data_IF_061397350920
#
_entry.id   IF_061397350920
#
_cell.length_a   1.000
_cell.length_b   1.000
_cell.length_c   1.000
_cell.angle_alpha   90.00
_cell.angle_beta   90.00
_cell.angle_gamma   90.00
#
_symmetry.space_group_name_H-M   'P 1'
#
loop_
_entity.id
_entity.type
_entity.pdbx_description
1 polymer ?
#
# COMPACT_ATOMS: atom_id res chain seq x y z
N UNK A 1 -11.66 -2.48 -4.50
CA UNK A 1 -11.93 -1.27 -4.05
C UNK A 1 -11.55 -0.45 -5.85
N UNK A 2 -11.31 0.73 -5.41
CA UNK A 2 -11.04 1.80 -6.66
C UNK A 2 -12.71 1.80 -7.12
N UNK A 3 -12.57 3.20 -7.50
CA UNK A 3 -13.85 3.97 -8.42
C UNK A 3 -13.75 3.91 -10.05
N UNK A 4 -12.52 5.12 -10.74
CA UNK A 4 -12.22 5.44 -11.74
C UNK A 4 -11.81 4.20 -12.36
N UNK A 5 -10.43 3.45 -11.83
CA UNK A 5 -9.97 2.33 -11.93
C UNK A 5 -10.52 0.96 -10.76
N UNK A 6 -11.61 0.57 -11.30
CA UNK A 6 -11.84 -0.52 -10.11
C UNK A 6 -11.05 -1.86 -10.57
N UNK A 7 -10.62 -2.58 -9.29
CA UNK A 7 -10.04 -3.58 -9.21
C UNK A 7 -10.99 -4.65 -9.33
N UNK A 8 -10.77 -4.75 -11.08
CA UNK A 8 -12.05 -6.54 -11.62
C UNK A 8 -10.68 -6.68 -11.81
N UNK A 9 -9.59 -6.47 -12.50
CA UNK A 9 -8.25 -7.41 -12.86
C UNK A 9 -7.08 -7.00 -12.24
N UNK A 10 -6.10 -7.27 -12.52
CA UNK A 10 -4.57 -7.20 -11.58
C UNK A 10 -3.74 -6.28 -12.31
N UNK A 11 -4.29 -5.69 -13.21
CA UNK A 11 -3.64 -4.80 -14.24
C UNK A 11 -4.57 -2.99 -13.67
N UNK A 12 -5.24 -3.37 -12.99
CA UNK A 12 -5.72 -1.69 -12.39
C UNK A 12 -6.40 -1.09 -11.04
N UNK A 13 -6.29 -0.31 -10.28
CA UNK A 13 -6.54 0.17 -9.10
C UNK A 13 -5.85 -0.10 -7.65
N UNK A 14 -4.98 -0.68 -7.89
CA UNK A 14 -3.90 -0.88 -6.75
C UNK A 14 -3.73 0.95 -6.68
N UNK A 15 -3.26 1.06 -5.27
CA UNK A 15 -2.94 2.71 -4.64
C UNK A 15 -4.56 3.15 -4.48
N UNK A 16 -5.90 2.76 -5.25
CA UNK A 16 -7.31 3.60 -5.14
C UNK A 16 -7.49 2.85 -3.47
N UNK A 17 -7.36 3.59 -2.85
CA UNK A 17 -7.98 2.27 -1.37
C UNK A 17 -9.31 2.99 -0.92
N UNK A 18 -10.06 3.20 -2.03
CA UNK A 18 -11.94 3.37 -1.56
C UNK A 18 -12.29 2.29 -1.91
N UNK A 19 -13.69 2.20 -1.16
CA UNK A 19 -14.46 1.24 -1.38
C UNK A 19 -15.01 1.26 -2.52
N UNK A 20 -15.27 0.01 -3.75
CA UNK A 20 -16.19 0.06 -4.79
C UNK A 20 -17.50 -0.04 -4.25
N UNK A 21 -18.45 0.44 -4.00
CA UNK A 21 -19.43 0.92 -4.18
C UNK A 21 -20.86 -0.26 -4.50
N UNK A 22 -20.27 -0.95 -6.12
CA UNK A 22 -20.86 -2.06 -7.01
C UNK A 22 -20.46 -2.95 -6.59
N UNK A 23 -19.53 -3.28 -5.68
CA UNK A 23 -18.92 -4.74 -5.68
C UNK A 23 -19.30 -4.79 -3.74
N UNK A 24 -19.41 -3.64 -3.25
CA UNK A 24 -19.53 -3.68 -1.95
C UNK A 24 -20.74 -2.95 -1.46
N UNK A 25 -22.27 -2.73 -1.71
CA UNK A 25 -23.04 -2.37 -1.29
C UNK A 25 -23.66 -1.48 -0.11
N UNK A 26 -22.98 -2.14 0.81
CA UNK A 26 -23.08 -1.94 2.42
C UNK A 26 -21.49 -1.52 3.23
N UNK A 27 -20.72 -1.53 2.01
CA UNK A 27 -18.91 -1.05 2.28
C UNK A 27 -18.92 -1.91 3.28
N UNK A 28 -17.74 -1.30 4.05
CA UNK A 28 -16.63 -2.45 5.07
C UNK A 28 -17.90 -2.76 6.65
N UNK A 29 -18.52 -1.47 6.59
CA UNK A 29 -19.50 -1.61 7.76
C UNK A 29 -20.28 -2.55 7.95
N UNK A 30 -20.91 -3.33 6.45
CA UNK A 30 -21.79 -4.08 5.71
C UNK A 30 -21.09 -5.66 6.64
N UNK A 31 -19.77 -5.70 6.30
CA UNK A 31 -18.99 -7.07 6.69
C UNK A 31 -18.75 -7.35 8.22
N UNK A 32 -18.32 -5.68 8.64
CA UNK A 32 -18.04 -5.67 10.03
C UNK A 32 -19.68 -5.73 11.14
N UNK A 33 -20.60 -5.81 10.55
CA UNK A 33 -21.80 -6.28 11.26
C UNK A 33 -21.98 -7.77 10.55
N UNK A 34 -21.98 -8.17 9.77
CA UNK A 34 -22.54 -9.80 9.58
C UNK A 34 -21.07 -10.59 10.08
N UNK A 35 -19.54 -10.36 10.46
CA UNK A 35 -19.11 -10.54 11.38
C UNK A 35 -19.03 -10.52 12.57
N UNK A 36 -19.82 -9.50 12.98
CA UNK A 36 -20.09 -9.34 14.28
C UNK A 36 -21.07 -10.41 14.62
N UNK A 37 -22.23 -10.42 14.30
CA UNK A 37 -22.84 -11.26 14.28
C UNK A 37 -23.10 -13.10 14.01
N UNK A 38 -21.80 -13.99 13.54
CA UNK A 38 -20.97 -14.32 14.13
C UNK A 38 -20.25 -14.61 15.04
N UNK A 39 -19.58 -13.51 15.88
CA UNK A 39 -18.93 -13.94 16.74
C UNK A 39 -17.12 -14.03 16.13
N UNK A 40 -17.23 -13.27 15.09
CA UNK A 40 -15.74 -13.42 14.96
C UNK A 40 -15.32 -12.22 14.58
N UNK A 41 -13.55 -11.78 14.79
CA UNK A 41 -12.97 -11.01 14.53
C UNK A 41 -12.74 -10.75 13.26
N UNK A 42 -12.41 -9.06 12.41
CA UNK A 42 -12.57 -8.89 11.25
C UNK A 42 -11.37 -8.45 10.98
N UNK A 43 -10.35 -9.02 9.87
CA UNK A 43 -9.33 -8.28 8.93
C UNK A 43 -9.14 -8.33 7.97
N UNK A 44 -8.73 -7.27 7.72
CA UNK A 44 -8.40 -6.54 5.11
C UNK A 44 -7.23 -6.81 5.35
N UNK A 45 -7.17 -7.42 4.24
CA UNK A 45 -5.93 -7.18 3.09
C UNK A 45 -5.73 -5.36 2.57
N UNK A 46 -4.44 -5.23 2.83
CA UNK A 46 -4.07 -4.21 1.68
C UNK A 46 -2.39 -4.06 1.71
N UNK A 47 -2.26 -4.06 0.25
CA UNK A 47 -1.16 -3.86 -0.47
C UNK A 47 -0.55 -2.42 -0.64
N UNK A 48 0.16 -1.71 0.45
CA UNK A 48 -0.23 -0.01 0.42
C UNK A 48 0.99 0.20 -0.24
N UNK A 49 2.17 -0.60 -0.52
CA UNK A 49 3.38 0.10 -1.26
C UNK A 49 3.70 -0.83 -2.38
N UNK A 50 2.77 -1.16 -3.49
CA UNK A 50 2.05 -1.03 -4.58
C UNK A 50 1.20 -0.22 -5.33
N UNK A 51 1.50 -0.10 -6.55
CA UNK A 51 0.43 1.20 -7.06
C UNK A 51 0.22 0.20 -8.73
N UNK A 52 -0.70 0.40 -9.19
CA UNK A 52 -0.95 0.14 -10.77
C UNK A 52 -0.72 1.61 -11.89
N UNK A 53 0.00 1.49 -12.34
CA UNK A 53 -0.07 2.39 -13.73
C UNK A 53 -1.42 3.20 -14.27
N UNK A 54 -2.62 2.07 -13.94
CA UNK A 54 -3.86 2.38 -14.04
C UNK A 54 -4.52 2.74 -12.71
N UNK A 55 -4.87 3.65 -12.11
CA UNK A 55 -4.80 3.86 -10.65
C UNK A 55 -5.24 5.66 -10.79
N UNK A 56 -5.91 6.47 -9.76
CA UNK A 56 -5.71 7.75 -9.49
C UNK A 56 -5.00 7.91 -9.06
N UNK A 57 -4.48 7.50 -7.69
CA UNK A 57 -3.27 7.68 -7.52
C UNK A 57 -2.10 7.86 -8.31
N UNK A 58 -1.60 7.21 -9.29
CA UNK A 58 -0.36 7.04 -10.42
C UNK A 58 -0.87 8.28 -11.46
N UNK A 59 -1.95 8.59 -11.40
CA UNK A 59 -2.36 10.00 -12.62
C UNK A 59 -2.56 11.02 -12.12
N UNK A 60 -2.67 11.59 -10.39
CA UNK A 60 -1.79 12.49 -9.88
C UNK A 60 -0.04 12.56 -8.96
N UNK A 61 0.16 11.03 -9.22
CA UNK A 61 1.24 11.38 -8.58
C UNK A 61 2.31 9.88 -9.54
N UNK A 62 3.14 10.37 -10.40
CA UNK A 62 3.49 9.44 -11.75
C UNK A 62 4.56 9.65 -11.36
N UNK A 63 5.06 10.15 -10.48
CA UNK A 63 7.28 10.79 -9.69
C UNK A 63 7.43 9.92 -8.49
N UNK A 64 5.50 9.28 -7.89
CA UNK A 64 5.90 8.41 -6.59
C UNK A 64 6.30 7.04 -6.65
N UNK A 65 6.78 6.34 -7.99
CA UNK A 65 7.33 5.07 -8.22
C UNK A 65 8.75 5.51 -8.25
N UNK A 66 9.17 3.93 -7.54
CA UNK A 66 10.52 3.55 -7.65
C UNK A 66 11.14 3.85 -9.15
N UNK A 67 12.21 4.65 -9.36
CA UNK A 67 12.46 4.49 -10.90
C UNK A 67 14.03 4.78 -10.67
N UNK A 68 14.99 4.57 -11.53
CA UNK A 68 16.16 5.58 -11.92
C UNK A 68 16.50 6.82 -12.80
N UNK A 69 16.34 8.10 -12.12
CA UNK A 69 16.65 9.09 -12.89
C UNK A 69 16.52 9.33 -14.01
N UNK A 70 15.69 9.70 -15.33
CA UNK A 70 15.98 10.05 -16.68
C UNK A 70 15.78 8.63 -17.20
N UNK A 71 15.46 7.49 -16.48
CA UNK A 71 14.96 5.91 -16.87
C UNK A 71 13.64 5.68 -17.05
N UNK A 72 13.12 4.88 -17.99
CA UNK A 72 11.60 4.07 -17.86
C UNK A 72 11.64 3.06 -16.35
N UNK A 73 10.79 2.83 -15.96
CA UNK A 73 10.56 1.98 -14.71
C UNK A 73 10.19 0.92 -15.30
N UNK A 74 10.68 -0.77 -14.63
CA UNK A 74 10.22 -1.98 -14.93
C UNK A 74 8.61 -1.86 -14.07
N UNK A 75 7.55 -2.21 -14.78
CA UNK A 75 6.33 -3.12 -13.87
C UNK A 75 6.43 -4.56 -13.88
N UNK A 76 5.20 -5.12 -13.06
CA UNK A 76 5.19 -6.00 -12.93
C UNK A 76 3.23 -6.73 -13.51
N UNK A 77 2.85 -7.97 -13.33
CA UNK A 77 1.99 -8.34 -12.87
C UNK A 77 1.33 -7.63 -14.78
N UNK A 78 1.15 -7.96 -15.68
CA UNK A 78 0.29 -7.44 -17.25
C UNK A 78 0.96 -6.10 -16.89
N UNK A 79 2.31 -5.77 -16.53
CA UNK A 79 2.73 -4.27 -17.39
C UNK A 79 2.43 -2.88 -16.53
N UNK A 80 1.72 -3.30 -15.16
CA UNK A 80 0.89 -1.64 -14.97
C UNK A 80 1.31 -1.89 -12.91
N UNK A 81 1.95 -2.81 -12.50
CA UNK A 81 2.26 -2.41 -11.37
C UNK A 81 3.57 -2.50 -10.85
N UNK A 82 3.80 -1.36 -10.12
CA UNK A 82 5.06 -0.46 -9.78
C UNK A 82 5.00 -0.76 -7.57
N UNK A 83 6.03 -0.57 -7.59
CA UNK A 83 6.61 -0.06 -6.19
C UNK A 83 6.44 1.00 -6.00
N UNK A 84 5.84 2.08 -5.03
CA UNK A 84 5.78 3.19 -4.49
C UNK A 84 7.24 3.42 -4.18
N UNK A 85 8.04 4.61 -4.04
CA UNK A 85 8.94 5.03 -3.62
C UNK A 85 8.89 5.56 -2.24
N UNK A 86 9.54 4.89 -0.61
CA UNK A 86 9.31 4.90 0.36
C UNK A 86 10.28 5.85 1.08
N UNK A 87 11.83 6.09 0.02
CA UNK A 87 12.21 7.33 0.66
C UNK A 87 11.52 8.30 0.21
N UNK A 88 10.62 8.96 -0.29
CA UNK A 88 9.84 10.11 -0.40
C UNK A 88 8.82 10.02 0.97
N UNK A 89 8.96 11.12 1.78
CA UNK A 89 7.92 11.51 2.74
C UNK A 89 6.78 11.46 1.95
N UNK A 90 6.65 12.27 1.26
CA UNK A 90 4.97 12.71 0.89
C UNK A 90 4.35 11.11 0.91
N UNK A 91 4.77 10.09 -0.35
CA UNK A 91 4.54 8.78 0.11
C UNK A 91 4.22 7.81 1.25
N UNK A 92 5.31 8.10 2.11
CA UNK A 92 5.13 7.62 3.84
C UNK A 92 3.90 8.09 4.77
N UNK A 93 3.60 9.55 4.21
CA UNK A 93 2.50 9.86 4.70
C UNK A 93 1.02 9.98 4.06
N UNK A 94 0.98 9.39 2.73
CA UNK A 94 -0.07 8.86 2.20
C UNK A 94 -0.20 7.57 2.40
N UNK A 95 0.38 6.87 2.77
CA UNK A 95 0.52 5.10 3.29
C UNK A 95 -0.02 5.42 4.64
N UNK A 96 0.42 5.69 5.49
CA UNK A 96 0.05 6.07 7.37
C UNK A 96 -1.16 6.99 6.71
N UNK A 97 -1.71 7.53 6.24
CA UNK A 97 -3.19 8.68 6.18
C UNK A 97 -4.07 7.17 5.31
N UNK A 98 -4.06 6.38 4.41
CA UNK A 98 -4.41 5.51 4.02
C UNK A 98 -5.09 4.78 5.18
N UNK A 99 -3.85 4.25 6.01
CA UNK A 99 -4.12 3.31 6.94
C UNK A 99 -5.33 3.96 8.12
N UNK A 100 -4.57 4.74 8.58
CA UNK A 100 -5.23 5.59 9.98
C UNK A 100 -6.56 5.76 9.65
N UNK A 101 -7.11 6.30 8.35
CA UNK A 101 -8.47 6.90 7.54
C UNK A 101 -9.06 5.25 8.24
N UNK A 102 -8.79 4.24 7.78
CA UNK A 102 -9.41 3.14 7.76
C UNK A 102 -10.01 2.73 8.57
N UNK A 103 -8.34 2.46 9.90
CA UNK A 103 -8.60 2.08 11.12
C UNK A 103 -9.55 2.93 12.17
N UNK A 104 -9.54 4.35 11.74
CA UNK A 104 -10.12 5.48 12.33
C UNK A 104 -11.69 5.67 12.57
N UNK A 105 -12.21 5.26 10.88
CA UNK A 105 -13.17 5.05 10.66
C UNK A 105 -13.91 3.28 10.67
N UNK A 106 -13.12 2.66 11.31
CA UNK A 106 -13.49 1.22 11.72
C UNK A 106 -12.87 0.67 12.39
N UNK A 107 -12.93 1.17 13.63
CA UNK A 107 -12.36 0.41 14.76
C UNK A 107 -12.26 -0.56 15.36
N UNK A 108 -12.97 -1.62 14.80
CA UNK A 108 -13.71 -2.78 14.62
C UNK A 108 -12.72 -3.61 13.92
N UNK A 109 -11.67 -2.97 12.98
CA UNK A 109 -10.76 -4.27 12.68
C UNK A 109 -9.42 -4.19 13.35
N UNK A 110 -9.36 -5.54 13.50
CA UNK A 110 -8.40 -6.08 14.53
C UNK A 110 -7.13 -6.61 13.89
N UNK A 111 -7.56 -6.68 12.73
CA UNK A 111 -6.03 -7.31 12.06
C UNK A 111 -5.75 -6.77 10.37
N UNK A 112 -4.49 -6.62 9.95
CA UNK A 112 -4.36 -6.15 8.63
C UNK A 112 -3.23 -7.21 7.91
N UNK A 113 -3.57 -7.57 6.87
CA UNK A 113 -3.19 -8.38 6.00
C UNK A 113 -1.80 -7.35 5.42
N UNK A 114 -0.72 -7.14 5.42
CA UNK A 114 0.15 -5.78 4.45
C UNK A 114 0.73 -6.93 3.56
N UNK A 115 0.78 -6.64 2.67
CA UNK A 115 0.86 -7.52 1.28
C UNK A 115 2.09 -6.46 0.74
N UNK A 116 2.95 -7.30 -0.09
CA UNK A 116 4.05 -6.71 -0.70
C UNK A 116 4.25 -7.18 -2.03
N UNK A 117 3.63 -7.65 -3.33
CA UNK A 117 3.94 -9.28 -3.95
C UNK A 117 4.24 -8.51 -5.21
N UNK A 118 5.47 -7.33 -5.27
CA UNK A 118 6.55 -6.88 -6.44
C UNK A 118 8.12 -6.92 -5.72
N UNK A 119 8.75 -7.59 -6.33
CA UNK A 119 10.62 -6.65 -5.67
C UNK A 119 10.48 -5.81 -6.06
N UNK A 120 11.63 -4.94 -5.08
CA UNK A 120 12.15 -3.89 -5.97
C UNK A 120 12.83 -4.25 -7.21
N UNK A 121 12.49 -3.91 -8.12
CA UNK A 121 12.98 -4.56 -9.75
C UNK A 121 13.78 -2.76 -10.06
N UNK A 122 13.36 -1.97 -9.64
CA UNK A 122 13.79 -0.61 -10.05
C UNK A 122 14.91 0.19 -8.92
N UNK A 123 15.94 0.02 -9.36
CA UNK A 123 16.88 -0.04 -7.88
C UNK A 123 17.31 1.78 -8.38
N UNK A 124 16.50 2.73 -8.23
CA UNK A 124 16.54 4.39 -8.26
C UNK A 124 14.93 4.89 -7.40
N UNK A 125 16.00 6.12 -7.10
CA UNK A 125 14.60 7.04 -6.51
C UNK A 125 14.75 8.58 -7.06
N UNK A 126 13.66 9.42 -8.02
CA UNK A 126 13.61 10.73 -7.96
C UNK A 126 14.02 11.60 -7.52
N UNK A 127 13.34 11.15 -5.59
CA UNK A 127 13.60 12.17 -4.92
C UNK A 127 14.89 11.91 -4.17
N UNK A 128 15.65 10.37 -4.46
CA UNK A 128 17.00 11.12 -3.54
C UNK A 128 17.74 11.86 -4.61
N UNK A 129 18.94 12.50 -4.11
CA UNK A 129 20.13 13.29 -4.08
C UNK A 129 20.91 12.17 -5.27
N UNK A 130 22.03 12.69 -5.96
CA UNK A 130 22.61 11.54 -6.81
C UNK A 130 23.51 10.61 -5.57
N UNK A 131 24.12 11.31 -4.50
CA UNK A 131 25.05 10.58 -3.50
C UNK A 131 23.96 9.21 -2.76
N UNK A 132 22.88 9.53 -2.96
CA UNK A 132 21.79 9.24 -1.78
C UNK A 132 22.07 7.91 -2.11
N UNK A 133 21.31 7.52 -3.92
CA UNK A 133 21.26 6.54 -4.13
C UNK A 133 21.83 5.10 -4.35
N UNK A 134 23.28 5.30 -4.22
CA UNK A 134 23.55 3.57 -3.29
C UNK A 134 22.92 3.77 -1.91
N UNK A 135 22.16 4.27 -1.06
CA UNK A 135 21.83 3.57 0.26
C UNK A 135 20.14 3.75 0.05
N UNK A 136 19.56 3.97 -1.09
CA UNK A 136 18.25 3.70 -1.85
C UNK A 136 17.45 2.35 -0.22
N UNK A 137 18.23 0.93 -0.65
CA UNK A 137 17.51 -0.50 0.22
C UNK A 137 17.22 0.12 1.72
N UNK A 138 18.32 0.84 2.23
CA UNK A 138 18.02 1.16 3.42
C UNK A 138 17.18 2.13 3.74
N UNK A 139 17.43 3.21 3.25
CA UNK A 139 16.31 4.42 3.24
C UNK A 139 15.17 4.26 3.13
N UNK A 140 14.75 2.71 1.78
CA UNK A 140 13.54 2.29 1.73
C UNK A 140 12.69 1.62 2.89
N UNK A 141 13.49 0.73 3.54
CA UNK A 141 13.72 0.09 4.92
C UNK A 141 12.91 0.98 6.01
N UNK A 142 13.75 2.43 6.06
CA UNK A 142 13.31 2.83 7.03
C UNK A 142 12.24 3.60 7.00
N UNK A 143 11.89 3.96 5.55
CA UNK A 143 10.26 4.49 5.24
C UNK A 143 9.76 3.70 5.45
N UNK A 144 9.94 2.41 5.21
CA UNK A 144 8.80 1.00 5.83
C UNK A 144 8.69 1.03 7.22
N UNK A 145 9.75 1.06 8.06
CA UNK A 145 9.64 1.41 9.55
C UNK A 145 9.04 2.10 10.63
N UNK A 146 9.69 3.81 9.79
CA UNK A 146 8.73 4.55 9.90
C UNK A 146 7.44 4.30 9.89
N UNK A 147 6.66 4.26 8.62
CA UNK A 147 5.41 4.05 8.40
C UNK A 147 4.23 3.04 9.91
N UNK A 148 4.85 2.17 9.69
CA UNK A 148 4.46 0.57 10.84
C UNK A 148 4.40 1.30 12.01
N UNK A 149 6.15 2.36 12.68
CA UNK A 149 6.43 2.58 14.06
C UNK A 149 4.97 3.84 14.04
N UNK A 150 4.61 4.36 12.77
CA UNK A 150 3.64 5.29 13.15
C UNK A 150 2.27 4.66 13.52
N UNK A 151 1.95 3.85 12.66
CA UNK A 151 0.53 2.89 12.63
C UNK A 151 0.55 2.20 14.17
N UNK A 152 1.38 1.39 14.23
CA UNK A 152 1.52 1.03 15.49
C UNK A 152 1.69 2.09 17.08
N UNK A 153 2.01 3.05 17.24
CA UNK A 153 2.03 3.79 18.29
C UNK A 153 0.61 4.20 18.10
N UNK A 154 -0.08 4.54 17.15
CA UNK A 154 -1.69 5.01 17.35
C UNK A 154 -2.79 4.15 17.15
N UNK A 155 -2.51 2.42 16.82
CA UNK A 155 -3.39 1.77 17.09
C UNK A 155 -2.50 0.05 17.95
N UNK A 156 -2.53 0.03 18.78
CA UNK A 156 -1.35 -0.37 19.13
C UNK A 156 -2.21 -1.94 19.96
N UNK A 157 -3.29 -2.01 19.70
CA UNK A 157 -4.73 -3.76 19.34
C UNK A 157 -4.23 -3.82 18.19
N UNK A 158 -4.18 -3.38 16.96
CA UNK A 158 -4.30 -3.82 15.63
C UNK A 158 -2.59 -4.70 15.69
N UNK A 159 -3.34 -6.31 15.07
CA UNK A 159 -2.08 -7.20 14.61
C UNK A 159 -2.23 -6.60 12.84
N UNK A 160 -0.54 -6.46 12.23
CA UNK A 160 -0.47 -6.24 11.43
C UNK A 160 0.89 -7.28 10.40
N UNK A 161 -0.03 -8.45 9.93
CA UNK A 161 1.12 -9.29 9.48
C UNK A 161 1.33 -8.79 8.26
N UNK A 162 2.87 -8.66 8.56
CA UNK A 162 3.80 -8.17 7.05
C UNK A 162 3.83 -9.24 6.02
N UNK A 163 3.58 -9.53 5.01
CA UNK A 163 3.53 -9.99 3.44
C UNK A 163 4.53 -9.62 2.77
N UNK A 164 5.06 -11.02 1.84
CA UNK A 164 5.54 -10.72 0.53
C UNK A 164 5.71 -11.45 -0.28
N UNK A 165 4.80 -11.86 -1.06
CA UNK A 165 4.15 -13.19 -1.80
C UNK A 165 4.63 -14.06 -0.67
N UNK A 166 4.83 -14.13 0.52
CA UNK A 166 5.35 -14.93 1.59
C UNK A 166 6.86 -14.66 2.39
N UNK A 167 7.82 -14.75 1.95
CA UNK A 167 8.84 -14.60 2.33
C UNK A 167 9.79 -13.73 2.27
N UNK A 168 9.56 -12.89 1.24
CA UNK A 168 10.09 -11.76 0.55
C UNK A 168 10.01 -11.23 1.08
N UNK A 169 9.56 -10.87 3.32
CA UNK A 169 10.39 -9.88 4.07
C UNK A 169 11.13 -10.29 5.27
N UNK A 170 11.96 -11.73 4.69
CA UNK A 170 12.73 -12.08 5.53
C UNK A 170 13.93 -11.10 6.07
N UNK A 171 14.57 -10.97 6.93
CA UNK A 171 15.93 -10.15 7.71
C UNK A 171 16.64 -11.44 7.75
#
# INVERSE_FOLDING_TARGET
>A
FGNKHPRDIDSAGLGDWVVNPKKLPDGIAGLLRDAAKHNIGFGIWIEPEMINTRSELYEKHPDWVMKVPGQDFITARGGTQAVLDLTNPQVRDFIFYTVDTLLARYPEIEYIKWDANMPVLNHGSVHLDKDEQSHLSILYHQGFEDVCRRIRRKYPDVTIQACASGGGRVN
#
